data_IF_216873240951
#
_entry.id   IF_216873240951
#
_cell.length_a   1.000
_cell.length_b   1.000
_cell.length_c   1.000
_cell.angle_alpha   90.00
_cell.angle_beta   90.00
_cell.angle_gamma   90.00
#
_symmetry.space_group_name_H-M   'P 1'
#
loop_
_entity.id
_entity.type
_entity.pdbx_description
1 polymer ?
#
# COMPACT_ATOMS: atom_id res chain seq x y z
N UNK A 1 13.43 -4.65 12.27
CA UNK A 1 12.52 -6.27 12.10
C UNK A 1 10.64 -6.01 12.43
N UNK A 2 11.12 -6.30 11.47
CA UNK A 2 8.87 -6.42 11.29
C UNK A 2 8.81 -6.56 12.82
N UNK A 3 7.51 -6.64 12.84
CA UNK A 3 6.76 -7.33 13.97
C UNK A 3 6.54 -8.45 14.23
N UNK A 4 5.96 -9.41 14.96
CA UNK A 4 5.79 -10.87 15.23
C UNK A 4 4.44 -10.78 14.63
N UNK A 5 4.03 -11.53 12.90
CA UNK A 5 2.86 -11.24 12.32
C UNK A 5 2.33 -12.65 12.54
N UNK A 6 0.97 -12.59 13.10
CA UNK A 6 0.21 -13.64 13.31
C UNK A 6 0.00 -14.16 11.67
N UNK A 7 -0.17 -16.01 11.54
CA UNK A 7 -0.09 -16.44 10.22
C UNK A 7 -1.80 -16.88 10.17
N UNK A 8 -2.09 -16.78 9.07
CA UNK A 8 -3.48 -17.38 8.91
C UNK A 8 -3.67 -18.58 8.10
N UNK A 9 -4.51 -19.84 8.39
CA UNK A 9 -4.10 -20.76 8.17
C UNK A 9 -4.33 -20.98 6.21
N UNK A 10 -5.12 -19.90 5.81
CA UNK A 10 -4.81 -20.01 4.18
C UNK A 10 -3.60 -19.33 3.67
N UNK A 11 -2.54 -18.11 4.21
CA UNK A 11 -1.59 -18.24 4.10
C UNK A 11 -0.91 -18.98 4.28
N UNK A 12 -0.63 -20.29 5.27
CA UNK A 12 0.28 -21.22 5.50
C UNK A 12 -0.21 -22.78 4.33
N UNK A 13 -1.67 -22.75 4.32
CA UNK A 13 -1.90 -23.48 3.02
C UNK A 13 -1.15 -23.03 1.30
N UNK A 14 -1.24 -21.66 1.53
CA UNK A 14 -1.22 -20.95 -0.10
C UNK A 14 0.68 -21.82 -0.11
N UNK A 15 1.31 -21.42 0.77
CA UNK A 15 3.15 -21.35 1.32
C UNK A 15 3.21 -22.78 0.90
N UNK A 16 2.49 -23.82 1.97
CA UNK A 16 2.72 -24.84 1.69
C UNK A 16 2.79 -25.58 -0.12
N UNK A 17 1.37 -25.40 -0.40
CA UNK A 17 1.13 -25.79 -1.87
C UNK A 17 2.55 -25.15 -3.17
N UNK A 18 3.11 -23.88 -2.24
CA UNK A 18 4.28 -23.61 -3.58
C UNK A 18 5.32 -24.26 -2.96
N UNK A 19 6.18 -24.64 -1.93
CA UNK A 19 7.25 -25.08 -1.41
C UNK A 19 6.90 -27.14 -1.53
N UNK A 20 5.88 -27.66 -1.01
CA UNK A 20 5.90 -28.51 -1.06
C UNK A 20 5.12 -29.73 -2.19
N UNK A 21 3.65 -29.09 -2.46
CA UNK A 21 2.79 -30.09 -2.88
C UNK A 21 1.66 -28.99 -4.03
N UNK A 22 2.21 -28.73 -5.23
CA UNK A 22 0.79 -27.93 -6.06
C UNK A 22 -0.18 -28.65 -5.96
N UNK A 23 -0.83 -29.90 -5.05
CA UNK A 23 -2.17 -30.26 -5.32
C UNK A 23 -2.90 -29.98 -3.36
N UNK A 24 -1.96 -28.72 -2.93
CA UNK A 24 -2.65 -28.64 -1.71
C UNK A 24 -3.77 -27.21 -2.04
N UNK A 25 -4.88 -27.46 -2.84
CA UNK A 25 -5.47 -26.23 -2.99
C UNK A 25 -6.45 -26.21 -2.70
N UNK A 26 -6.84 -26.93 -1.71
CA UNK A 26 -8.31 -26.93 -0.83
C UNK A 26 -8.11 -26.77 1.01
N UNK A 27 -8.56 -26.22 2.32
CA UNK A 27 -8.80 -27.11 3.25
C UNK A 27 -8.54 -28.06 3.76
N UNK A 28 -9.81 -29.12 2.75
CA UNK A 28 -9.28 -30.36 3.15
C UNK A 28 -8.26 -31.23 2.63
N UNK A 29 -7.50 -30.76 1.31
CA UNK A 29 -6.22 -30.83 0.81
C UNK A 29 -4.89 -30.64 1.99
N UNK A 30 -5.06 -29.55 2.63
CA UNK A 30 -4.23 -29.15 3.53
C UNK A 30 -4.11 -29.85 4.73
N UNK A 31 -5.57 -30.40 4.91
CA UNK A 31 -5.87 -31.01 6.65
C UNK A 31 -5.23 -32.53 6.25
N UNK A 32 -5.42 -33.33 5.29
CA UNK A 32 -4.55 -34.20 5.01
C UNK A 32 -3.16 -34.28 4.75
N UNK A 33 -2.60 -33.38 3.84
CA UNK A 33 -1.21 -32.90 4.23
C UNK A 33 -0.57 -32.94 5.42
N UNK A 34 -1.06 -32.18 6.09
CA UNK A 34 -0.43 -31.78 7.64
C UNK A 34 -0.63 -33.31 8.57
N UNK A 35 -1.78 -33.80 8.43
CA UNK A 35 -1.65 -35.49 9.37
C UNK A 35 -0.14 -35.82 8.74
N UNK A 36 0.03 -36.07 7.69
CA UNK A 36 1.38 -36.78 7.47
C UNK A 36 2.69 -36.28 6.80
N UNK A 37 2.84 -34.43 7.86
CA UNK A 37 3.75 -34.32 7.46
C UNK A 37 3.80 -33.05 9.03
N UNK A 38 3.05 -33.38 10.28
CA UNK A 38 3.41 -32.85 11.57
C UNK A 38 4.86 -32.45 12.05
N UNK A 39 5.83 -33.01 11.33
CA UNK A 39 7.12 -32.87 12.32
C UNK A 39 7.64 -31.76 10.89
N UNK A 40 6.73 -31.20 9.42
CA UNK A 40 7.27 -29.92 8.82
C UNK A 40 6.10 -29.23 9.17
N UNK A 41 5.54 -29.14 9.72
CA UNK A 41 4.95 -28.13 9.88
C UNK A 41 5.29 -26.55 10.76
N UNK A 42 6.13 -26.99 11.56
CA UNK A 42 7.03 -25.78 12.33
C UNK A 42 8.34 -24.67 11.15
N UNK A 43 8.25 -25.99 10.23
CA UNK A 43 9.76 -25.72 9.37
C UNK A 43 8.61 -24.54 8.68
N UNK A 44 7.71 -25.55 8.07
CA UNK A 44 6.65 -24.20 7.18
C UNK A 44 6.93 -23.17 7.69
N UNK A 45 6.33 -23.30 8.79
CA UNK A 45 5.65 -21.68 9.32
C UNK A 45 7.15 -20.79 9.60
N UNK A 46 8.12 -21.38 9.84
CA UNK A 46 9.23 -20.67 10.12
C UNK A 46 9.93 -20.23 8.70
N UNK A 47 9.79 -21.13 7.66
CA UNK A 47 10.06 -20.55 6.45
C UNK A 47 9.53 -19.57 6.13
N UNK A 48 7.91 -19.48 6.26
CA UNK A 48 7.21 -18.17 5.36
C UNK A 48 7.12 -17.03 6.41
N UNK A 49 7.53 -16.84 7.42
CA UNK A 49 8.34 -15.74 8.52
C UNK A 49 9.32 -15.27 7.90
N UNK A 50 10.31 -16.28 7.63
CA UNK A 50 11.99 -15.91 7.24
C UNK A 50 11.65 -14.91 5.70
N UNK A 51 11.00 -15.29 4.72
CA UNK A 51 10.36 -15.24 3.83
C UNK A 51 9.68 -13.66 3.44
N UNK A 52 8.87 -13.37 4.90
CA UNK A 52 8.22 -12.31 4.90
C UNK A 52 8.61 -11.45 5.91
N UNK A 53 9.72 -11.94 6.45
CA UNK A 53 11.15 -11.02 6.98
C UNK A 53 11.79 -10.37 5.96
N UNK A 54 12.31 -10.81 4.63
CA UNK A 54 13.16 -10.52 3.94
C UNK A 54 12.34 -9.79 2.30
N UNK A 55 10.98 -9.40 2.74
CA UNK A 55 10.06 -9.19 1.78
C UNK A 55 9.98 -7.62 2.54
N UNK A 56 9.46 -6.39 1.25
CA UNK A 56 9.75 -5.15 1.34
C UNK A 56 8.12 -4.79 1.19
N UNK A 57 7.60 -3.84 1.78
CA UNK A 57 6.35 -3.22 2.14
C UNK A 57 6.37 -2.25 0.32
N UNK A 58 5.26 -2.36 -0.06
CA UNK A 58 4.96 -1.51 -1.22
C UNK A 58 3.60 -0.86 -1.48
N UNK A 59 2.69 -1.11 -0.83
CA UNK A 59 1.37 -0.01 -0.83
C UNK A 59 0.55 -0.65 -0.29
N UNK A 60 -0.87 0.24 0.17
CA UNK A 60 -1.72 -0.38 1.12
C UNK A 60 -2.65 0.10 0.05
N UNK A 61 -3.77 -1.16 0.02
CA UNK A 61 -5.02 -1.25 -0.75
C UNK A 61 -5.87 -2.28 -0.59
N UNK A 62 -7.53 -1.76 -1.12
CA UNK A 62 -8.08 -3.19 -0.38
C UNK A 62 -8.08 -4.55 -1.12
N UNK A 63 -9.06 -5.48 -1.04
CA UNK A 63 -8.18 -6.75 -0.90
C UNK A 63 -9.42 -7.70 -0.76
N UNK A 64 -10.67 -8.09 -1.80
CA UNK A 64 -11.08 -9.20 -1.29
C UNK A 64 -12.65 -8.35 -0.24
N UNK A 65 -12.54 -8.82 0.40
CA UNK A 65 -13.49 -8.19 1.87
C UNK A 65 -12.77 -7.12 3.32
N UNK A 66 -11.22 -7.02 2.51
CA UNK A 66 -10.59 -5.92 3.32
C UNK A 66 -10.58 -4.68 2.71
N UNK A 67 -10.98 -3.72 3.42
CA UNK A 67 -10.62 -2.20 3.00
C UNK A 67 -8.90 -1.92 2.89
N UNK A 68 -8.25 -2.23 3.80
CA UNK A 68 -7.27 -2.06 3.88
C UNK A 68 -6.24 -3.24 4.23
N UNK A 69 -5.23 -3.65 3.52
CA UNK A 69 -4.46 -4.52 3.18
C UNK A 69 -2.93 -4.04 2.32
N UNK A 70 -1.88 -4.06 3.48
CA UNK A 70 -0.59 -4.25 3.05
C UNK A 70 0.19 -5.21 2.29
N UNK A 71 0.98 -4.87 1.13
CA UNK A 71 1.21 -5.46 0.11
C UNK A 71 2.48 -5.59 0.19
N UNK A 72 2.95 -7.01 0.88
CA UNK A 72 4.96 -6.82 0.88
C UNK A 72 5.17 -7.87 -0.74
N UNK A 73 6.28 -7.58 -0.67
CA UNK A 73 7.18 -8.71 -1.88
C UNK A 73 8.78 -8.65 -1.63
N UNK A 74 8.71 -10.06 -1.16
CA UNK A 74 10.06 -11.00 -1.77
C UNK A 74 10.63 -11.18 -2.58
N UNK A 75 11.90 -10.17 -3.32
CA UNK A 75 12.13 -10.48 -4.64
C UNK A 75 12.89 -11.72 -5.69
N UNK A 76 13.52 -12.07 -4.52
CA UNK A 76 14.42 -13.52 -4.21
C UNK A 76 13.59 -14.36 -4.23
N UNK A 77 12.76 -14.60 -3.10
CA UNK A 77 11.98 -15.76 -3.42
C UNK A 77 10.65 -15.92 -4.37
N UNK A 78 10.45 -14.78 -4.87
CA UNK A 78 9.26 -13.91 -6.04
C UNK A 78 7.90 -14.39 -5.22
N UNK A 79 7.79 -13.95 -4.26
CA UNK A 79 6.58 -14.14 -3.31
C UNK A 79 6.46 -12.51 -3.13
N UNK A 80 4.74 -13.08 -3.18
CA UNK A 80 4.10 -11.83 -2.63
C UNK A 80 3.00 -11.81 -1.13
N UNK A 81 3.36 -11.06 0.11
CA UNK A 81 2.39 -11.62 1.07
C UNK A 81 1.36 -10.41 1.38
N UNK A 82 0.30 -10.31 1.84
CA UNK A 82 -0.92 -9.42 2.28
C UNK A 82 -0.90 -9.60 3.78
N UNK A 83 -0.93 -8.60 4.56
CA UNK A 83 -1.56 -8.54 5.54
C UNK A 83 -2.47 -7.02 6.01
N UNK A 84 -3.19 -7.85 7.22
CA UNK A 84 -4.11 -7.19 7.28
C UNK A 84 -4.14 -6.85 9.05
N UNK A 85 -4.14 -5.87 10.06
CA UNK A 85 -4.00 -5.95 11.19
C UNK A 85 -2.93 -7.02 11.68
N UNK A 86 -1.60 -6.82 11.48
CA UNK A 86 -0.79 -7.68 12.01
C UNK A 86 -1.26 -9.76 11.83
N UNK A 87 -1.80 -9.46 10.78
CA UNK A 87 -2.42 -11.05 10.23
C UNK A 87 -1.94 -11.31 9.08
N UNK A 88 -1.03 -12.40 8.54
CA UNK A 88 -1.03 -12.74 6.88
C UNK A 88 -2.23 -12.90 6.78
N UNK A 89 -2.94 -12.67 6.12
CA UNK A 89 -4.27 -12.96 5.11
C UNK A 89 -4.22 -14.08 4.13
N UNK A 90 -2.77 -14.23 3.16
CA UNK A 90 -2.78 -15.12 2.34
C UNK A 90 -1.30 -14.49 1.65
N UNK A 91 -0.35 -15.86 0.87
CA UNK A 91 0.86 -14.85 -0.33
C UNK A 91 0.70 -15.98 -0.97
N UNK A 92 1.16 -15.66 -2.30
CA UNK A 92 1.17 -16.29 -3.50
C UNK A 92 2.44 -15.89 -4.14
N UNK A 93 2.87 -16.81 -4.95
CA UNK A 93 4.29 -16.80 -6.04
C UNK A 93 4.21 -15.72 -7.13
N UNK A 94 5.00 -15.03 -7.47
CA UNK A 94 4.89 -13.79 -8.48
C UNK A 94 5.40 -14.53 -9.43
N UNK A 95 4.55 -14.63 -10.56
CA UNK A 95 4.48 -15.42 -11.38
C UNK A 95 3.98 -15.19 -13.08
N UNK A 96 4.69 -14.41 -14.13
CA UNK A 96 4.51 -13.90 -15.19
C UNK A 96 4.33 -14.91 -16.10
N UNK A 97 4.28 -16.21 -16.18
CA UNK A 97 4.51 -17.35 -17.11
C UNK A 97 5.67 -17.52 -18.06
N UNK A 98 6.67 -17.02 -17.29
CA UNK A 98 8.09 -16.81 -18.09
C UNK A 98 9.19 -17.74 -17.03
N UNK A 99 10.76 -17.99 -17.49
CA UNK A 99 11.22 -18.39 -16.89
C UNK A 99 12.09 -17.28 -15.77
N UNK A 100 12.57 -17.84 -14.63
CA UNK A 100 12.93 -16.87 -13.02
C UNK A 100 13.44 -16.04 -13.81
N UNK A 101 14.31 -15.77 -14.80
CA UNK A 101 14.89 -14.67 -15.07
C UNK A 101 14.68 -13.78 -16.15
N UNK A 102 13.30 -13.70 -16.57
CA UNK A 102 12.09 -13.38 -17.48
C UNK A 102 11.17 -12.59 -16.20
N UNK A 103 10.67 -13.62 -15.12
CA UNK A 103 9.68 -13.00 -13.94
C UNK A 103 10.47 -11.92 -13.39
N UNK A 104 11.71 -12.25 -12.82
CA UNK A 104 12.40 -11.23 -11.95
C UNK A 104 13.26 -9.87 -13.10
N UNK A 105 12.99 -9.88 -14.08
CA UNK A 105 13.09 -9.14 -15.33
C UNK A 105 11.95 -8.05 -15.17
N UNK A 106 10.90 -8.48 -15.31
CA UNK A 106 9.40 -8.02 -15.14
C UNK A 106 9.58 -7.17 -14.14
N UNK A 107 9.28 -8.39 -12.90
CA UNK A 107 9.11 -7.48 -11.60
C UNK A 107 9.87 -6.27 -11.20
N UNK A 108 11.19 -6.66 -11.96
CA UNK A 108 11.96 -5.23 -11.65
C UNK A 108 11.65 -4.01 -12.44
N UNK A 109 10.77 -3.97 -13.56
CA UNK A 109 10.47 -3.30 -14.37
C UNK A 109 9.13 -2.34 -13.52
N UNK A 110 8.10 -3.02 -13.18
CA UNK A 110 6.86 -3.17 -12.42
C UNK A 110 7.43 -2.27 -11.21
N UNK A 111 8.39 -2.42 -10.38
CA UNK A 111 8.80 -1.83 -9.10
C UNK A 111 9.75 -0.52 -9.38
N UNK A 112 10.33 -0.04 -10.61
CA UNK A 112 10.74 0.63 -10.57
C UNK A 112 10.06 1.66 -11.24
N UNK A 113 8.70 1.55 -12.12
CA UNK A 113 8.09 2.12 -12.74
C UNK A 113 6.77 2.79 -11.24
N UNK A 114 6.73 1.72 -10.56
CA UNK A 114 5.65 2.24 -9.04
C UNK A 114 6.96 3.36 -8.66
N UNK A 115 8.05 3.22 -8.13
CA UNK A 115 8.50 4.52 -7.66
C UNK A 115 8.67 5.28 -8.33
N UNK A 116 8.66 5.40 -9.44
CA UNK A 116 8.52 6.47 -10.08
C UNK A 116 7.17 7.41 -10.32
N UNK A 117 6.21 6.39 -10.74
CA UNK A 117 4.80 6.90 -10.02
C UNK A 117 4.59 7.78 -8.37
N UNK A 118 5.03 7.10 -7.53
CA UNK A 118 4.96 7.79 -6.20
C UNK A 118 6.12 9.20 -6.40
N UNK A 119 6.50 9.20 -6.83
CA UNK A 119 7.83 10.45 -6.72
C UNK A 119 7.11 11.40 -7.48
N UNK A 120 6.26 10.97 -8.65
CA UNK A 120 5.71 11.94 -9.28
C UNK A 120 4.61 12.26 -8.69
N UNK A 121 3.50 11.49 -8.27
CA UNK A 121 2.72 11.66 -7.06
C UNK A 121 2.98 12.56 -5.80
N UNK A 122 4.34 12.26 -4.99
CA UNK A 122 4.24 13.32 -3.92
C UNK A 122 4.72 14.74 -4.78
N UNK A 123 5.89 15.01 -5.82
CA UNK A 123 6.32 15.75 -6.32
C UNK A 123 4.87 16.82 -6.22
N UNK A 124 3.92 15.95 -7.44
CA UNK A 124 2.67 16.53 -7.32
C UNK A 124 1.36 17.36 -6.35
N UNK A 125 1.71 16.64 -5.04
CA UNK A 125 0.98 17.20 -4.20
C UNK A 125 1.77 18.64 -3.61
N UNK A 126 3.30 18.69 -3.19
CA UNK A 126 4.24 19.59 -3.09
C UNK A 126 3.87 21.00 -3.48
N UNK A 127 3.73 20.42 -5.01
CA UNK A 127 3.38 21.64 -5.94
C UNK A 127 2.26 22.36 -6.08
N UNK A 128 1.00 21.01 -5.63
CA UNK A 128 0.03 21.56 -5.44
C UNK A 128 -0.32 22.08 -4.06
N UNK A 129 0.28 21.96 -2.91
CA UNK A 129 0.31 22.46 -1.73
C UNK A 129 0.44 24.22 -1.98
N UNK A 130 2.22 24.63 -2.67
CA UNK A 130 2.60 25.77 -2.84
C UNK A 130 1.45 26.16 -3.53
N UNK A 131 0.75 26.38 -4.84
CA UNK A 131 -0.37 26.86 -5.40
C UNK A 131 -1.10 27.46 -4.40
N UNK A 132 -1.38 26.52 -3.56
CA UNK A 132 -2.90 26.61 -3.06
C UNK A 132 -2.88 27.74 -1.81
N UNK A 133 -1.53 27.89 -1.24
CA UNK A 133 -1.04 28.93 -0.17
C UNK A 133 -0.90 29.97 -0.85
N UNK A 134 -0.45 30.20 -1.86
CA UNK A 134 0.02 31.49 -2.89
C UNK A 134 -1.54 31.80 -2.93
N UNK A 135 -2.54 31.51 -3.32
CA UNK A 135 -4.02 31.87 -3.92
C UNK A 135 -4.81 31.67 -2.67
N UNK A 136 -4.37 31.53 -1.22
CA UNK A 136 -5.17 31.81 -0.19
C UNK A 136 -4.74 33.31 0.46
N UNK A 137 -3.18 33.49 0.17
CA UNK A 137 -2.76 34.61 0.54
C UNK A 137 -2.78 35.77 -0.86
N UNK A 138 -3.40 35.60 -1.46
CA UNK A 138 -3.63 36.66 -2.73
C UNK A 138 -5.35 36.58 -2.43
N UNK A 139 -6.22 35.85 -1.70
CA UNK A 139 -7.55 35.79 -1.77
C UNK A 139 -7.71 36.92 -0.31
N UNK A 140 -6.56 36.72 0.63
CA UNK A 140 -6.57 37.64 2.01
C UNK A 140 -6.45 38.74 1.34
N UNK A 141 -5.37 39.27 0.85
CA UNK A 141 -4.95 40.49 0.40
C UNK A 141 -6.14 41.35 -0.40
N UNK A 142 -6.91 40.58 -1.25
CA UNK A 142 -8.33 41.08 -1.97
C UNK A 142 -9.21 41.05 -0.99
N UNK A 143 -9.35 40.31 0.25
CA UNK A 143 -10.45 40.86 0.86
C UNK A 143 -10.32 41.96 1.86
N UNK A 144 -9.02 42.00 2.13
CA UNK A 144 -8.77 43.35 3.25
C UNK A 144 -9.25 44.34 1.90
N UNK A 145 -8.76 44.69 0.60
CA UNK A 145 -8.69 45.80 -0.14
C UNK A 145 -10.53 45.90 0.16
N UNK A 146 -11.13 45.10 -0.16
CA UNK A 146 -12.32 45.08 -0.36
C UNK A 146 -12.88 45.59 1.18
N UNK A 147 -13.00 45.30 2.56
CA UNK A 147 -13.00 45.88 3.51
C UNK A 147 -13.06 47.30 3.70
N UNK A 148 -11.47 47.30 2.83
CA UNK A 148 -11.60 49.28 3.00
C UNK A 148 -11.85 49.92 2.38
N UNK A 149 -12.45 49.45 1.21
CA UNK A 149 -13.49 50.13 -0.27
C UNK A 149 -14.72 50.51 0.36
N UNK A 150 -15.42 49.37 1.24
CA UNK A 150 -16.48 49.29 2.34
C UNK A 150 -16.57 50.06 3.13
N UNK A 151 -15.81 50.62 3.80
CA UNK A 151 -15.10 51.19 4.74
C UNK A 151 -15.46 53.04 4.31
N UNK A 152 -14.75 53.12 3.10
CA UNK A 152 -14.51 54.02 1.96
C UNK A 152 -16.25 54.43 1.77
N UNK A 153 -16.56 53.67 1.63
CA UNK A 153 -18.29 54.26 0.83
C UNK A 153 -19.04 54.20 1.41
N UNK A 154 -18.74 53.35 3.13
CA UNK A 154 -19.96 54.05 4.24
C UNK A 154 -19.91 55.58 4.81
N UNK A 155 -18.39 55.71 4.73
CA UNK A 155 -18.20 57.12 5.29
C UNK A 155 -18.47 58.23 4.28
N UNK A 156 -18.30 57.93 2.85
CA UNK A 156 -18.53 59.10 1.50
C UNK A 156 -20.50 59.14 1.73
N UNK A 157 -21.36 58.11 2.29
CA UNK A 157 -22.86 57.80 2.31
C UNK A 157 -23.04 58.74 2.93
N UNK A 158 -22.20 58.26 4.56
CA UNK A 158 -22.48 59.21 5.43
C UNK A 158 -22.48 60.60 5.46
N UNK A 159 -21.52 61.26 4.90
CA UNK A 159 -21.39 62.67 4.75
C UNK A 159 -22.16 62.94 3.87
N UNK A 160 -23.02 62.48 2.61
CA UNK A 160 -24.34 62.45 1.89
C UNK A 160 -25.19 63.27 2.27
N UNK A 161 -25.53 62.27 3.58
CA UNK A 161 -26.75 61.87 4.39
C UNK A 161 -26.80 63.52 5.30
N UNK A 162 -25.53 64.30 5.64
CA UNK A 162 -25.21 65.00 6.44
C UNK A 162 -25.31 66.27 5.44
N UNK A 163 -25.31 66.45 4.68
CA UNK A 163 -25.74 68.13 3.18
C UNK A 163 -26.94 67.77 3.32
#
# INVERSE_FOLDING_TARGET
MKEKINISKHALMRFASKVHNKQIISDKSFEEWKKLNEDKLEELEKDLRNEYQQSKYISTSSYDNFEKVDFFINKEAMMTFLVNNDEMITCYPIDFELDHDGNVSILNVLLENLERAKEAEANFEEDHFYIKENLNRELEVVLAEMDLLNSKLKTLNEKKAVM
#
